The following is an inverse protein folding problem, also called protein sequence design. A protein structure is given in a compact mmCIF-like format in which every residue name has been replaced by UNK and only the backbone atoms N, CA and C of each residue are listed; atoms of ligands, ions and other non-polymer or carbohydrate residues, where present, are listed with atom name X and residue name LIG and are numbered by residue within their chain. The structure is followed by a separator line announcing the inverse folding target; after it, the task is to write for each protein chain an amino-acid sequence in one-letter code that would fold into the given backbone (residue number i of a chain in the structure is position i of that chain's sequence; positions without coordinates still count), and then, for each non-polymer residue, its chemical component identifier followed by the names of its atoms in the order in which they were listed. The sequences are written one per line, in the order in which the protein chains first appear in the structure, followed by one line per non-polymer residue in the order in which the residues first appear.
data_IF_759339854214
#
_entry.id   IF_759339854214
#
_cell.length_a   1.000
_cell.length_b   1.000
_cell.length_c   1.000
_cell.angle_alpha   90.00
_cell.angle_beta   90.00
_cell.angle_gamma   90.00
#
_symmetry.space_group_name_H-M   'P 1'
#
loop_
_entity.id
_entity.type
_entity.pdbx_description
1 polymer ?
#
# COMPACT_ATOMS: atom_id res chain seq x y z
N UNK A 1 11.56 -25.94 24.16
CA UNK A 1 11.98 -25.11 23.29
C UNK A 1 11.12 -25.79 21.85
N UNK A 2 11.40 -26.85 21.74
CA UNK A 2 10.73 -27.46 20.65
C UNK A 2 9.46 -27.38 20.27
N UNK A 3 8.95 -27.64 21.50
CA UNK A 3 7.14 -27.29 22.01
C UNK A 3 6.69 -25.93 21.68
N UNK A 4 7.02 -25.20 22.28
CA UNK A 4 6.90 -24.24 22.56
C UNK A 4 6.90 -23.40 20.71
N UNK A 5 7.96 -23.68 19.80
CA UNK A 5 7.97 -23.23 18.38
C UNK A 5 7.03 -24.02 17.72
N UNK A 6 6.44 -24.92 17.97
CA UNK A 6 4.96 -25.61 17.23
C UNK A 6 3.90 -25.07 17.33
N UNK A 7 4.24 -24.38 18.63
CA UNK A 7 2.77 -23.59 19.05
C UNK A 7 2.50 -21.87 18.80
N UNK A 8 4.07 -21.48 18.19
CA UNK A 8 3.81 -20.48 17.47
C UNK A 8 3.81 -20.96 15.80
N UNK A 9 4.11 -21.66 15.34
CA UNK A 9 4.53 -21.63 14.41
C UNK A 9 3.25 -22.15 13.75
N UNK A 10 2.36 -23.00 14.12
CA UNK A 10 1.07 -23.70 14.03
C UNK A 10 0.04 -22.24 13.39
N UNK A 11 -0.20 -21.23 14.31
CA UNK A 11 -1.02 -19.98 14.08
C UNK A 11 -0.71 -19.39 12.73
N UNK A 12 1.03 -19.04 13.04
CA UNK A 12 1.59 -18.15 12.18
C UNK A 12 1.78 -18.80 10.71
N UNK A 13 1.98 -19.90 10.12
CA UNK A 13 1.17 -20.74 9.40
C UNK A 13 0.27 -20.46 8.37
N UNK A 14 -1.16 -20.87 10.02
CA UNK A 14 -2.52 -20.67 9.06
C UNK A 14 -2.19 -19.20 8.42
N UNK A 15 -1.82 -18.23 9.31
CA UNK A 15 -2.36 -16.94 8.88
C UNK A 15 -1.55 -16.79 7.62
N UNK A 16 -0.47 -17.07 7.37
CA UNK A 16 0.21 -17.01 5.87
C UNK A 16 -0.14 -17.88 5.71
N UNK A 17 -1.57 -18.66 5.13
CA UNK A 17 -2.21 -19.15 4.05
C UNK A 17 -3.51 -18.38 3.74
N UNK A 18 -4.25 -17.75 4.66
CA UNK A 18 -5.17 -16.99 5.04
C UNK A 18 -4.61 -15.70 4.35
N UNK A 19 -3.46 -15.42 4.51
CA UNK A 19 -3.17 -14.04 3.82
C UNK A 19 -3.05 -13.90 2.24
N UNK A 20 -2.76 -15.27 1.94
CA UNK A 20 -1.94 -15.85 0.29
C UNK A 20 -3.79 -16.19 -0.35
N UNK A 21 -4.56 -16.50 0.17
CA UNK A 21 -5.88 -16.55 -0.46
C UNK A 21 -5.99 -15.50 -1.16
N UNK A 22 -5.59 -15.36 -2.96
CA UNK A 22 -6.26 -14.33 -3.95
C UNK A 22 -7.61 -14.90 -4.23
N UNK A 23 -8.33 -13.94 -3.64
CA UNK A 23 -9.84 -13.45 -4.19
C UNK A 23 -10.11 -13.13 -5.35
N UNK A 24 -11.22 -13.04 -5.99
CA UNK A 24 -11.54 -11.93 -6.90
C UNK A 24 -11.69 -10.47 -6.25
N UNK A 25 -10.78 -9.53 -7.26
CA UNK A 25 -10.58 -8.45 -6.89
C UNK A 25 -11.93 -7.81 -7.60
N UNK A 26 -12.20 -6.26 -6.52
CA UNK A 26 -13.16 -5.82 -7.39
C UNK A 26 -12.64 -4.68 -8.05
N UNK A 27 -11.76 -4.33 -7.47
CA UNK A 27 -10.68 -3.13 -8.22
C UNK A 27 -8.91 -3.14 -8.26
N UNK A 28 -8.34 -2.54 -9.17
CA UNK A 28 -6.71 -3.34 -9.18
C UNK A 28 -6.47 -1.55 -9.39
N UNK A 29 -5.34 -1.43 -8.45
CA UNK A 29 -4.49 0.28 -8.01
C UNK A 29 -2.98 -0.38 -8.65
N UNK A 30 -2.34 0.10 -9.17
CA UNK A 30 -1.23 -0.01 -9.20
C UNK A 30 -0.59 1.55 -8.88
N UNK A 31 0.73 0.70 -7.82
CA UNK A 31 1.14 1.91 -6.83
C UNK A 31 2.94 2.18 -7.60
N UNK A 32 3.07 2.96 -8.01
CA UNK A 32 4.75 3.31 -8.55
C UNK A 32 5.63 4.35 -7.59
N UNK A 33 6.25 3.83 -6.67
CA UNK A 33 7.33 4.09 -6.78
C UNK A 33 8.36 5.04 -7.06
N UNK A 34 8.70 6.26 -7.13
CA UNK A 34 9.53 7.45 -7.79
C UNK A 34 10.29 8.17 -6.53
N UNK A 35 11.54 8.51 -6.54
CA UNK A 35 12.38 9.35 -5.75
C UNK A 35 11.50 10.66 -4.91
N UNK A 36 10.84 10.30 -3.81
CA UNK A 36 10.05 10.95 -3.10
C UNK A 36 8.95 11.54 -3.24
N UNK A 37 8.51 10.49 -3.99
CA UNK A 37 6.59 10.59 -4.80
C UNK A 37 6.05 9.26 -5.25
N UNK A 38 4.49 9.01 -5.17
CA UNK A 38 3.91 7.83 -5.15
C UNK A 38 3.09 8.14 -6.59
N UNK A 39 3.24 7.66 -7.33
CA UNK A 39 2.13 7.62 -8.97
C UNK A 39 0.91 6.00 -8.61
N UNK A 40 -0.15 7.05 -8.46
CA UNK A 40 -1.09 6.25 -8.90
C UNK A 40 -2.02 5.66 -10.01
N UNK A 41 -2.40 4.64 -10.53
CA UNK A 41 -2.72 4.38 -11.45
C UNK A 41 -4.09 3.39 -11.32
N UNK A 42 -5.27 3.67 -11.24
CA UNK A 42 -6.37 2.74 -10.95
C UNK A 42 -6.77 2.23 -12.68
N UNK A 43 -5.87 1.08 -12.76
CA UNK A 43 -6.27 0.10 -14.02
C UNK A 43 -7.49 -0.34 -14.95
N UNK A 44 -8.62 -0.21 -14.11
CA UNK A 44 -9.84 -0.25 -14.23
C UNK A 44 -10.53 0.23 -14.78
N UNK A 45 -10.12 1.72 -14.62
CA UNK A 45 -10.68 3.02 -15.51
C UNK A 45 -9.49 3.16 -16.42
N UNK A 46 -10.61 4.01 -17.39
CA UNK A 46 -9.65 4.91 -18.62
C UNK A 46 -8.89 6.30 -18.30
N UNK A 47 -7.26 6.37 -17.97
CA UNK A 47 -6.99 7.00 -17.66
C UNK A 47 -6.97 7.87 -16.74
N UNK A 48 -7.08 7.35 -15.75
CA UNK A 48 -7.45 7.97 -14.32
C UNK A 48 -5.85 7.28 -13.24
N UNK A 49 -5.50 8.73 -13.94
CA UNK A 49 -3.38 8.51 -12.74
C UNK A 49 -2.85 9.85 -12.28
N UNK A 50 -2.64 9.95 -11.59
CA UNK A 50 -2.03 10.87 -10.65
C UNK A 50 -0.85 10.72 -9.78
N UNK A 51 -0.24 11.76 -9.64
CA UNK A 51 1.40 12.19 -8.59
C UNK A 51 0.60 12.07 -6.89
N UNK A 52 1.52 11.79 -6.06
CA UNK A 52 0.96 12.20 -4.70
C UNK A 52 2.27 12.51 -4.20
N UNK A 53 2.12 13.95 -3.97
CA UNK A 53 3.73 14.47 -3.03
C UNK A 53 3.05 14.85 -1.57
N UNK A 54 3.80 14.95 -0.39
CA UNK A 54 4.02 15.23 0.81
C UNK A 54 3.81 16.61 0.66
N UNK A 55 2.71 17.28 1.45
CA UNK A 55 2.49 18.75 1.36
C UNK A 55 3.65 19.09 2.06
N UNK A 56 4.22 20.47 1.92
CA UNK A 56 5.50 21.39 2.44
C UNK A 56 4.90 21.68 4.07
N UNK A 57 5.27 22.04 4.52
CA UNK A 57 5.49 22.29 6.05
C UNK A 57 4.81 23.82 5.64
N UNK A 58 4.95 24.50 4.90
CA UNK A 58 4.60 25.84 5.07
C UNK A 58 3.23 25.75 4.44
N UNK A 59 2.59 25.21 3.52
CA UNK A 59 1.67 24.86 3.08
C UNK A 59 0.29 24.22 3.69
N UNK A 60 1.07 23.67 4.53
CA UNK A 60 -0.15 22.55 5.72
C UNK A 60 -1.05 23.44 6.31
N UNK A 61 -2.28 22.99 6.35
CA UNK A 61 -3.18 23.81 7.32
C UNK A 61 -3.11 23.36 8.61
N UNK A 62 -4.15 24.19 9.23
CA UNK A 62 -4.06 24.20 10.64
C UNK A 62 -3.97 22.75 11.10
N UNK A 63 -4.69 21.54 10.24
CA UNK A 63 -5.55 20.15 11.11
C UNK A 63 -4.43 19.27 10.03
N UNK A 64 -3.75 19.97 9.68
CA UNK A 64 -2.89 18.66 8.74
C UNK A 64 -1.53 17.90 9.43
N UNK A 65 -1.26 16.44 9.28
CA UNK A 65 -0.66 16.05 9.87
C UNK A 65 0.78 15.97 9.16
N UNK A 66 1.68 16.66 9.49
CA UNK A 66 3.06 17.23 9.24
C UNK A 66 3.40 15.72 8.87
N UNK A 67 4.22 16.11 7.85
CA UNK A 67 5.37 14.60 7.14
C UNK A 67 4.15 13.49 6.54
N UNK A 68 2.70 13.62 6.65
CA UNK A 68 2.00 12.74 6.35
C UNK A 68 1.19 12.53 5.22
N UNK A 69 0.36 14.09 5.66
CA UNK A 69 -0.42 14.62 4.44
C UNK A 69 0.23 14.83 3.05
N UNK A 70 -0.55 14.58 2.24
CA UNK A 70 0.03 14.20 0.76
C UNK A 70 -1.43 15.06 0.13
N UNK A 71 -0.94 15.87 -1.27
CA UNK A 71 -1.60 16.61 -1.83
C UNK A 71 -2.89 15.78 -2.81
N UNK A 72 -2.62 14.91 -2.93
CA UNK A 72 -3.35 13.91 -3.51
C UNK A 72 -3.78 12.36 -3.01
N UNK A 73 -4.45 12.07 -2.63
CA UNK A 73 -4.55 10.61 -1.65
C UNK A 73 -5.23 10.14 -2.40
N UNK A 74 -5.17 8.67 -2.24
CA UNK A 74 -5.82 7.32 -2.99
C UNK A 74 -7.39 7.67 -2.48
N UNK A 75 -8.38 6.99 -3.11
CA UNK A 75 -9.60 7.00 -2.59
C UNK A 75 -10.08 5.87 -3.07
N UNK A 76 -10.48 4.78 -2.10
CA UNK A 76 -10.72 3.33 -2.58
C UNK A 76 -12.36 3.08 -1.79
N UNK A 77 -12.69 2.42 -2.35
CA UNK A 77 -14.03 2.35 -2.06
C UNK A 77 -13.91 0.89 -0.80
N UNK A 78 -14.81 1.59 0.45
CA UNK A 78 -15.00 0.80 1.75
C UNK A 78 -15.43 -0.49 1.38
N UNK A 79 -14.92 -1.55 2.19
CA UNK A 79 -15.80 -2.80 2.34
C UNK A 79 -15.74 -3.81 0.86
N UNK A 80 -14.60 -3.54 -0.15
CA UNK A 80 -14.63 -4.02 -1.15
C UNK A 80 -13.31 -4.61 -1.27
N UNK A 81 -12.61 -5.75 -2.19
CA UNK A 81 -11.42 -6.41 -2.06
C UNK A 81 -10.50 -5.90 -3.05
N UNK A 82 -9.74 -5.26 -2.38
CA UNK A 82 -8.51 -4.31 -3.66
C UNK A 82 -7.46 -4.94 -4.03
N UNK A 83 -7.32 -5.40 -5.06
CA UNK A 83 -5.61 -5.89 -5.55
C UNK A 83 -4.78 -4.52 -5.82
N UNK A 84 -3.88 -4.63 -5.15
CA UNK A 84 -2.72 -3.50 -5.17
C UNK A 84 -1.48 -4.44 -5.75
N UNK A 85 -1.31 -3.25 -7.15
CA UNK A 85 0.21 -4.22 -7.77
C UNK A 85 0.86 -2.99 -7.40
N UNK A 86 2.04 -3.45 -6.67
CA UNK A 86 3.08 -2.61 -6.46
C UNK A 86 4.88 -2.45 -7.23
N UNK A 87 5.31 -1.36 -7.59
CA UNK A 87 6.75 -1.42 -8.53
C UNK A 87 7.54 -0.03 -7.97
N UNK A 88 8.38 0.17 -8.94
CA UNK A 88 9.03 1.64 -8.85
C UNK A 88 9.30 1.84 -9.78
N UNK A 89 10.38 3.21 -10.26
CA UNK A 89 10.66 3.02 -11.69
C UNK A 89 12.06 3.68 -12.03
N UNK A 90 12.69 4.22 -10.74
CA UNK A 90 13.90 4.38 -10.36
C UNK A 90 14.71 3.39 -9.06
N UNK A 91 14.51 3.45 -8.21
CA UNK A 91 15.23 2.27 -7.04
C UNK A 91 14.60 1.87 -6.35
N UNK A 92 14.75 1.33 -4.86
CA UNK A 92 13.79 0.33 -3.92
C UNK A 92 13.14 1.49 -3.42
N UNK A 93 11.93 1.09 -3.51
CA UNK A 93 10.71 1.71 -2.18
C UNK A 93 10.11 0.57 -1.66
N UNK A 94 9.20 1.03 -1.09
CA UNK A 94 8.31 0.29 0.12
C UNK A 94 7.32 1.05 0.33
N UNK A 95 5.79 0.23 -0.45
CA UNK A 95 4.70 0.39 -0.19
C UNK A 95 3.79 0.31 1.36
N UNK A 96 3.67 0.52 1.94
CA UNK A 96 3.57 0.62 3.30
C UNK A 96 2.15 1.72 4.44
N UNK A 97 1.21 0.82 4.60
CA UNK A 97 -0.11 1.03 5.58
C UNK A 97 -0.47 0.23 6.12
N UNK A 98 0.06 0.53 7.53
CA UNK A 98 0.42 0.12 8.84
C UNK A 98 -1.08 -0.17 9.47
N UNK A 99 -2.08 -0.05 9.24
CA UNK A 99 -3.27 0.28 9.66
C UNK A 99 -3.78 -0.49 8.88
N UNK A 100 -3.79 -1.19 7.85
CA UNK A 100 -4.43 -2.14 6.62
C UNK A 100 -3.34 -3.42 6.72
N UNK A 101 -2.18 -3.27 7.51
CA UNK A 101 -1.41 -4.58 7.79
C UNK A 101 -0.62 -4.58 6.71
N UNK A 102 -0.61 -3.91 5.17
CA UNK A 102 0.64 -3.85 4.43
C UNK A 102 1.47 -3.56 3.94
N UNK A 103 2.67 -4.44 3.68
CA UNK A 103 3.73 -3.95 3.51
C UNK A 103 4.17 -4.86 2.14
N UNK A 104 4.61 -4.01 1.12
CA UNK A 104 5.13 -4.56 -0.02
C UNK A 104 5.99 -3.78 -0.23
N UNK A 105 7.12 -4.79 -1.33
CA UNK A 105 8.69 -3.68 -1.54
C UNK A 105 7.95 -3.21 -2.79
N UNK A 106 8.64 -2.27 -2.68
CA UNK A 106 8.26 -2.04 -5.19
C UNK A 106 9.89 -2.23 -5.51
N UNK A 107 9.88 -2.68 -6.28
CA UNK A 107 11.11 -3.03 -7.40
C UNK A 107 10.77 -2.57 -8.59
N UNK A 108 12.46 -1.87 -8.96
CA UNK A 108 11.99 -1.49 -10.65
C UNK A 108 11.85 -2.86 -11.33
#
# INVERSE_FOLDING_TARGET
PAIILVFIALPSLRLLYLLDEISNPWLTLKSIGHQWYWSYEYSDFKKLEFDSYMIPTNELSNNGFRLLDVDNRIVLPFNSQIRILVSAMDVLHSWTIPALGVKIDATP
#
